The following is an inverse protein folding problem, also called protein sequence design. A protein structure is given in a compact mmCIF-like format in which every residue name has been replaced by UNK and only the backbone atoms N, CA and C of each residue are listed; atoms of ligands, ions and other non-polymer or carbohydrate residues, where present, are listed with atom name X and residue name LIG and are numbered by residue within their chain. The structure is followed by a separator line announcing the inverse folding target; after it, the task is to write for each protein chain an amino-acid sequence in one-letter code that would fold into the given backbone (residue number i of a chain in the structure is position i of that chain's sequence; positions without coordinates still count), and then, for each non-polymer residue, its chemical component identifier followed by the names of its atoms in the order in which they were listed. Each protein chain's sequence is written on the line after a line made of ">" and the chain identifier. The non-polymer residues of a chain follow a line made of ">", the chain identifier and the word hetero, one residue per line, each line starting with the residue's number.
data_IF_374036978125
#
_entry.id   IF_374036978125
#
_cell.length_a   1.000
_cell.length_b   1.000
_cell.length_c   1.000
_cell.angle_alpha   90.00
_cell.angle_beta   90.00
_cell.angle_gamma   90.00
#
_symmetry.space_group_name_H-M   'P 1'
#
loop_
_entity.id
_entity.type
_entity.pdbx_description
1 polymer ?
#
# COMPACT_ATOMS: atom_id res chain seq x y z
N UNK A 1 34.76 -20.61 -6.22
CA UNK A 1 34.51 -19.72 -5.08
C UNK A 1 33.31 -18.58 -5.27
N UNK A 2 33.42 -17.87 -6.27
CA UNK A 2 32.50 -16.97 -6.69
C UNK A 2 31.15 -17.43 -6.94
N UNK A 3 31.43 -18.85 -8.26
CA UNK A 3 29.89 -19.49 -8.71
C UNK A 3 28.75 -19.96 -7.13
N UNK A 4 29.50 -19.99 -6.11
CA UNK A 4 28.67 -21.02 -4.84
C UNK A 4 27.96 -19.68 -4.55
N UNK A 5 28.43 -18.75 -3.98
CA UNK A 5 27.95 -17.39 -3.66
C UNK A 5 26.53 -16.61 -4.43
N UNK A 6 27.07 -16.82 -5.75
CA UNK A 6 26.15 -16.20 -6.69
C UNK A 6 24.88 -17.11 -6.60
N UNK A 7 24.96 -18.36 -7.11
CA UNK A 7 23.72 -19.44 -6.78
C UNK A 7 22.88 -19.36 -5.68
N UNK A 8 23.60 -19.56 -4.11
CA UNK A 8 22.85 -19.07 -2.89
C UNK A 8 22.20 -17.71 -3.12
N UNK A 9 22.92 -16.48 -3.71
CA UNK A 9 22.34 -15.22 -3.63
C UNK A 9 20.66 -15.41 -4.50
N UNK A 10 21.45 -15.85 -5.80
CA UNK A 10 19.59 -16.04 -6.51
C UNK A 10 18.71 -16.70 -6.13
N UNK A 11 19.60 -18.00 -5.50
CA UNK A 11 18.45 -19.01 -4.54
C UNK A 11 17.66 -17.72 -3.68
N UNK A 12 18.21 -17.15 -2.58
CA UNK A 12 17.70 -16.28 -1.39
C UNK A 12 16.49 -15.38 -2.24
N UNK A 13 17.11 -14.65 -3.16
CA UNK A 13 16.52 -13.91 -3.66
C UNK A 13 15.28 -14.19 -4.40
N UNK A 14 15.23 -15.08 -4.75
CA UNK A 14 14.18 -16.40 -5.69
C UNK A 14 12.99 -16.67 -4.65
N UNK A 15 13.17 -17.45 -3.70
CA UNK A 15 12.83 -17.32 -2.50
C UNK A 15 11.47 -16.37 -1.85
N UNK A 16 12.45 -15.05 -1.70
CA UNK A 16 11.79 -14.30 -1.48
C UNK A 16 10.55 -13.57 -2.22
N UNK A 17 10.97 -13.67 -3.73
CA UNK A 17 9.81 -13.59 -4.40
C UNK A 17 8.71 -14.39 -4.06
N UNK A 18 9.04 -15.92 -4.47
CA UNK A 18 8.16 -16.45 -4.35
C UNK A 18 7.23 -16.27 -2.83
N UNK A 19 7.80 -16.31 -2.03
CA UNK A 19 7.10 -15.57 -1.05
C UNK A 19 6.20 -14.35 -0.75
N UNK A 20 6.31 -13.12 -1.40
CA UNK A 20 6.00 -12.03 -1.79
C UNK A 20 5.08 -12.25 -2.71
N UNK A 21 5.02 -13.15 -3.85
CA UNK A 21 3.92 -13.52 -5.13
C UNK A 21 2.94 -13.88 -4.42
N UNK A 22 3.04 -15.15 -3.51
CA UNK A 22 2.05 -15.46 -2.41
C UNK A 22 1.29 -14.54 -1.50
N UNK A 23 2.01 -13.62 -1.02
CA UNK A 23 1.11 -12.95 -0.25
C UNK A 23 0.28 -12.00 -1.28
N UNK A 24 0.74 -11.29 -2.61
CA UNK A 24 0.00 -10.65 -3.37
C UNK A 24 -1.07 -11.58 -3.68
N UNK A 25 -0.79 -12.66 -4.11
CA UNK A 25 -1.87 -13.40 -4.40
C UNK A 25 -3.14 -13.78 -3.45
N UNK A 26 -2.29 -14.07 -2.19
CA UNK A 26 -3.41 -14.34 -1.34
C UNK A 26 -4.52 -13.55 -0.54
N UNK A 27 -3.94 -11.80 -0.23
CA UNK A 27 -4.01 -10.91 0.14
C UNK A 27 -4.29 -9.64 -0.69
N UNK A 28 -3.99 -9.57 -2.05
CA UNK A 28 -4.59 -8.92 -2.89
C UNK A 28 -5.82 -7.69 -2.74
N UNK A 29 -7.14 -9.30 -3.06
CA UNK A 29 -8.28 -8.70 -3.11
C UNK A 29 -8.78 -8.43 -2.03
N UNK A 30 -8.56 -8.64 -0.71
CA UNK A 30 -8.81 -8.35 1.01
C UNK A 30 -8.55 -6.81 0.86
N UNK A 31 -7.24 -6.13 0.35
CA UNK A 31 -6.59 -4.90 0.39
C UNK A 31 -7.08 -4.19 -0.04
N UNK A 32 -7.58 -4.43 -1.42
CA UNK A 32 -8.63 -3.59 -2.28
C UNK A 32 -9.76 -3.35 -1.69
N UNK A 33 -10.54 -4.62 -1.11
CA UNK A 33 -11.75 -4.04 -0.34
C UNK A 33 -11.88 -3.07 0.85
N UNK A 34 -10.57 -3.81 1.36
CA UNK A 34 -10.37 -2.78 2.69
C UNK A 34 -10.52 -1.05 2.47
N UNK A 35 -9.72 -1.10 1.18
CA UNK A 35 -9.27 0.40 0.79
C UNK A 35 -10.64 1.22 0.17
N UNK A 36 -11.35 0.03 -0.52
CA UNK A 36 -12.84 0.29 -1.05
C UNK A 36 -13.38 0.89 0.06
N UNK A 37 -13.05 0.92 1.48
CA UNK A 37 -14.28 1.20 2.34
C UNK A 37 -13.85 3.06 2.88
N UNK A 38 -12.26 3.25 2.40
CA UNK A 38 -12.25 4.48 2.37
C UNK A 38 -12.18 5.25 1.59
N UNK A 39 -12.11 4.88 0.20
CA UNK A 39 -11.87 5.47 -1.20
C UNK A 39 -12.66 4.63 -2.17
N UNK A 40 -14.31 5.28 -2.10
CA UNK A 40 -15.44 4.55 -2.92
C UNK A 40 -14.99 4.28 -4.35
N UNK A 41 -14.26 5.07 -5.04
CA UNK A 41 -13.64 5.18 -6.11
C UNK A 41 -13.10 4.13 -6.41
N UNK A 42 -13.38 2.67 -7.22
CA UNK A 42 -12.83 1.91 -7.19
C UNK A 42 -11.37 1.91 -7.89
N UNK A 43 -10.60 2.81 -9.10
CA UNK A 43 -9.56 2.79 -9.14
C UNK A 43 -8.59 3.35 -8.54
N UNK A 44 -9.01 4.55 -7.66
CA UNK A 44 -8.41 4.95 -6.36
C UNK A 44 -8.25 3.93 -5.33
N UNK A 45 -8.99 3.05 -5.29
CA UNK A 45 -8.22 2.10 -4.23
C UNK A 45 -7.87 1.02 -4.81
N UNK A 46 -7.54 0.71 -5.72
CA UNK A 46 -6.84 -0.43 -6.40
C UNK A 46 -5.39 0.45 -6.77
N UNK A 47 -5.01 1.79 -6.99
CA UNK A 47 -4.06 2.35 -6.64
C UNK A 47 -3.28 1.79 -5.49
N UNK A 48 -4.24 2.16 -4.21
CA UNK A 48 -3.97 2.23 -2.96
C UNK A 48 -3.52 0.39 -2.64
N UNK A 49 -4.01 -0.23 -3.24
CA UNK A 49 -3.48 -1.95 -2.98
C UNK A 49 -2.53 -2.04 -3.60
N UNK A 50 -2.12 -1.63 -5.24
CA UNK A 50 -1.19 -1.84 -5.43
C UNK A 50 -0.06 -0.97 -4.94
N UNK A 51 0.39 0.45 -4.40
CA UNK A 51 0.73 0.41 -3.87
C UNK A 51 1.40 0.14 -2.13
N UNK A 52 0.42 -0.23 -1.64
CA UNK A 52 0.31 -0.76 -0.62
C UNK A 52 1.09 -2.35 -0.52
N UNK A 53 1.40 -2.99 -1.50
CA UNK A 53 1.88 -4.34 -2.22
C UNK A 53 3.69 -3.65 -2.47
N UNK A 54 4.27 -2.80 -3.09
CA UNK A 54 5.19 -2.10 -3.35
C UNK A 54 5.45 -1.75 -2.13
N UNK A 55 5.02 -1.37 -0.92
CA UNK A 55 5.76 -0.81 0.56
C UNK A 55 5.90 -1.84 0.99
N UNK A 56 5.07 -2.96 1.02
CA UNK A 56 5.54 -4.01 1.79
C UNK A 56 6.87 -5.01 0.84
N UNK A 57 7.05 -4.75 -0.04
CA UNK A 57 8.47 -5.51 -0.73
C UNK A 57 9.08 -4.60 -0.18
N UNK A 58 9.31 -3.23 -0.38
CA UNK A 58 10.21 -2.66 0.42
C UNK A 58 10.62 -2.96 2.27
N UNK A 59 9.44 -3.55 2.22
CA UNK A 59 9.15 -3.69 4.32
C UNK A 59 9.64 -4.36 4.20
N UNK A 60 10.00 -5.67 3.09
CA UNK A 60 10.04 -7.13 3.44
C UNK A 60 10.38 -7.78 4.46
N UNK A 61 11.52 -6.73 5.06
CA UNK A 61 12.65 -7.67 6.22
C UNK A 61 11.83 -7.26 7.74
N UNK A 62 10.94 -6.36 7.46
CA UNK A 62 10.03 -6.02 8.89
C UNK A 62 9.02 -6.61 9.07
N UNK A 63 8.96 -8.05 8.21
CA UNK A 63 7.38 -8.96 8.49
C UNK A 63 7.71 -9.73 9.13
N UNK A 64 7.46 -10.06 10.00
CA UNK A 64 7.84 -11.21 11.45
C UNK A 64 6.52 -11.90 11.26
N UNK A 65 7.03 -13.55 11.48
CA UNK A 65 6.60 -14.95 11.20
C UNK A 65 5.53 -14.98 12.38
N UNK A 66 6.01 -14.38 13.58
CA UNK A 66 5.17 -14.57 14.39
C UNK A 66 4.14 -13.78 14.92
N UNK A 67 3.55 -12.60 13.94
CA UNK A 67 2.64 -11.86 13.86
C UNK A 67 1.78 -11.91 12.89
N UNK A 68 0.50 -11.28 13.13
CA UNK A 68 -0.43 -11.67 11.31
C UNK A 68 0.16 -10.60 10.82
N UNK A 69 0.71 -11.00 9.09
CA UNK A 69 1.18 -10.65 7.91
C UNK A 69 -0.11 -9.40 7.14
N UNK A 70 -1.39 -10.15 7.62
CA UNK A 70 -2.55 -9.35 7.21
C UNK A 70 -2.90 -8.43 7.70
N UNK A 71 -2.81 -8.22 9.59
CA UNK A 71 -2.89 -6.64 10.08
C UNK A 71 -1.55 -6.08 9.32
N UNK A 72 -0.24 -6.45 9.54
CA UNK A 72 0.67 -5.48 8.71
C UNK A 72 0.65 -4.24 7.36
N UNK A 73 -0.26 -5.86 6.76
CA UNK A 73 -0.38 -5.23 5.18
C UNK A 73 -1.78 -4.11 5.51
N UNK A 74 -2.32 -4.62 6.21
CA UNK A 74 -3.92 -3.25 6.32
C UNK A 74 -2.94 -2.30 6.96
N UNK A 75 -2.71 -2.25 7.98
CA UNK A 75 -1.93 -1.08 8.41
C UNK A 75 -1.16 -0.01 7.54
N UNK A 76 -0.43 -0.86 6.63
CA UNK A 76 0.03 0.16 5.62
C UNK A 76 -0.97 0.49 4.50
N UNK A 77 -1.98 -0.31 4.08
CA UNK A 77 -3.09 0.12 3.39
C UNK A 77 -4.18 1.36 4.12
N UNK A 78 -3.85 1.46 5.56
CA UNK A 78 -4.62 2.43 6.36
C UNK A 78 -4.35 3.89 6.09
N UNK A 79 -2.45 3.58 6.34
CA UNK A 79 -2.35 4.87 6.08
C UNK A 79 -2.24 5.37 5.07
N UNK A 80 -1.83 4.64 3.88
CA UNK A 80 -2.52 5.18 2.41
C UNK A 80 -3.62 5.85 2.13
N UNK A 81 -4.64 4.82 2.82
CA UNK A 81 -6.11 5.97 2.39
C UNK A 81 -6.41 7.15 3.32
N UNK A 82 -5.93 6.87 4.30
CA UNK A 82 -5.44 8.35 5.25
C UNK A 82 -5.05 9.40 4.94
N UNK A 83 -4.19 9.07 4.16
CA UNK A 83 -3.44 10.11 3.61
C UNK A 83 -4.15 10.96 2.18
N UNK A 84 -4.53 9.68 1.72
CA UNK A 84 -5.69 10.39 0.40
C UNK A 84 -5.98 11.34 0.76
N UNK A 85 -7.75 10.71 2.19
CA UNK A 85 -8.18 11.52 2.70
C UNK A 85 -7.99 13.12 3.30
N UNK A 86 -6.68 12.85 3.75
CA UNK A 86 -6.35 14.17 4.35
C UNK A 86 -6.03 14.68 2.93
N UNK A 87 -5.51 14.87 1.83
CA UNK A 87 -5.43 15.41 0.92
C UNK A 87 -6.48 16.33 0.24
N UNK A 88 -7.34 15.19 0.41
CA UNK A 88 -8.90 15.40 -0.68
C UNK A 88 -9.67 16.46 0.54
N UNK A 89 -9.44 16.27 1.58
CA UNK A 89 -10.04 17.31 2.82
C UNK A 89 -9.58 18.85 2.36
N UNK A 90 -8.14 19.01 2.57
CA UNK A 90 -7.08 19.70 2.47
C UNK A 90 -7.64 20.88 1.13
N UNK A 91 -7.79 19.89 -0.27
CA UNK A 91 -8.34 20.53 -1.42
C UNK A 91 -9.75 21.03 -1.26
N UNK A 92 -10.57 20.21 -0.86
CA UNK A 92 -11.78 21.02 -0.52
C UNK A 92 -11.89 22.12 0.26
N UNK A 93 -10.94 22.11 1.46
CA UNK A 93 -10.92 23.53 2.27
C UNK A 93 -10.54 24.57 1.39
N UNK A 94 -9.56 24.41 0.72
CA UNK A 94 -8.60 25.29 -0.03
C UNK A 94 -9.81 25.97 -1.09
N UNK A 95 -10.52 25.05 -1.79
CA UNK A 95 -11.52 25.20 -2.86
C UNK A 95 -12.52 26.17 -2.49
N UNK A 96 -13.22 25.82 -1.25
CA UNK A 96 -14.33 26.42 -0.35
C UNK A 96 -13.83 27.70 0.03
N UNK A 97 -12.27 27.95 0.02
CA UNK A 97 -12.17 29.04 0.67
C UNK A 97 -11.60 30.59 -0.54
N UNK A 98 -11.51 29.70 -1.59
CA UNK A 98 -11.17 30.49 -2.76
C UNK A 98 -12.89 30.72 -3.29
N UNK A 99 -13.46 30.62 -3.10
CA UNK A 99 -15.19 29.92 -3.62
C UNK A 99 -15.85 31.21 -2.72
N UNK A 100 -15.24 31.21 -1.83
CA UNK A 100 -15.67 32.61 0.03
C UNK A 100 -15.20 33.57 -1.10
N UNK A 101 -14.16 33.88 -1.10
CA UNK A 101 -13.61 34.96 -1.27
C UNK A 101 -14.03 35.39 -2.93
N UNK A 102 -14.07 34.79 -3.63
CA UNK A 102 -15.40 35.15 -5.03
C UNK A 102 -16.50 35.75 -4.74
N UNK A 103 -16.83 35.23 -3.62
CA UNK A 103 -19.11 35.32 -3.82
C UNK A 103 -18.69 36.80 -2.50
N UNK A 104 -17.75 37.46 -1.83
CA UNK A 104 -17.81 38.56 -1.23
C UNK A 104 -17.74 39.89 -1.90
N UNK A 105 -17.23 39.66 -2.96
CA UNK A 105 -17.13 40.65 -3.98
C UNK A 105 -18.39 41.29 -4.56
#
# INVERSE_FOLDING_TARGET
>A
MKPLRNSIHKFLKSAEVTFFEGLYRDYFTRTLFFAQQYLPDPEEAREIAQETFVTLWEKRTEIRPDLSVQAFILTIAKHKCLNVLRKKIAEQKYSDSLTARETTV
#
